data_IF_949328207708
#
_entry.id   IF_949328207708
#
_cell.length_a   1.000
_cell.length_b   1.000
_cell.length_c   1.000
_cell.angle_alpha   90.00
_cell.angle_beta   90.00
_cell.angle_gamma   90.00
#
_symmetry.space_group_name_H-M   'P 1'
#
loop_
_entity.id
_entity.type
_entity.pdbx_description
1 polymer ?
#
# COMPACT_ATOMS: atom_id res chain seq x y z
N UNK A 1 1.66 15.84 -13.06
CA UNK A 1 3.06 15.71 -13.10
C UNK A 1 3.35 15.21 -13.99
N UNK A 2 3.87 15.20 -13.80
CA UNK A 2 4.57 14.91 -14.46
C UNK A 2 5.45 14.82 -14.82
N UNK A 3 6.33 14.73 -15.62
CA UNK A 3 7.78 14.76 -15.69
C UNK A 3 8.27 15.23 -14.83
N UNK A 4 9.49 14.45 -14.27
CA UNK A 4 10.48 15.25 -13.45
C UNK A 4 11.54 16.24 -14.44
N UNK A 5 11.36 17.08 -14.05
CA UNK A 5 12.05 18.52 -15.13
C UNK A 5 13.65 17.94 -14.64
N UNK A 6 14.73 17.89 -15.77
CA UNK A 6 15.68 17.23 -16.12
C UNK A 6 15.76 15.70 -15.92
N UNK A 7 14.87 14.80 -15.94
CA UNK A 7 14.86 13.60 -16.24
C UNK A 7 14.29 13.26 -17.23
N UNK A 8 14.98 12.51 -17.77
CA UNK A 8 14.76 12.11 -19.38
C UNK A 8 13.30 10.89 -18.80
N UNK A 9 13.37 10.64 -17.59
CA UNK A 9 12.31 9.30 -17.40
C UNK A 9 11.19 9.86 -17.14
N UNK A 10 9.89 9.38 -17.75
CA UNK A 10 8.50 10.22 -16.71
C UNK A 10 7.78 8.72 -17.21
N UNK A 11 6.62 9.51 -16.56
CA UNK A 11 5.52 8.18 -16.38
C UNK A 11 5.13 8.27 -17.86
N UNK A 12 4.89 7.06 -18.36
CA UNK A 12 4.58 7.13 -19.60
C UNK A 12 3.11 7.34 -20.12
N UNK A 13 3.00 8.49 -20.88
CA UNK A 13 1.54 9.10 -20.81
C UNK A 13 0.83 8.24 -21.40
N UNK A 14 -0.29 8.05 -20.51
CA UNK A 14 -1.88 8.34 -20.47
C UNK A 14 -1.65 7.19 -21.83
N UNK A 15 -2.05 5.45 -21.57
CA UNK A 15 -2.59 4.82 -22.21
C UNK A 15 -1.65 4.67 -23.34
N UNK A 16 -0.64 5.63 -23.81
CA UNK A 16 0.16 5.46 -25.29
C UNK A 16 1.24 4.20 -25.01
N UNK A 17 1.41 4.09 -24.13
CA UNK A 17 2.53 2.87 -23.67
C UNK A 17 2.01 2.34 -23.06
N UNK A 18 0.72 1.18 -23.87
CA UNK A 18 0.04 0.00 -22.96
C UNK A 18 1.64 -1.11 -23.06
N UNK A 19 1.77 -1.44 -21.53
CA UNK A 19 2.35 -2.78 -21.38
C UNK A 19 3.81 -1.94 -21.19
N UNK A 20 4.65 -2.20 -22.35
CA UNK A 20 5.83 -1.33 -22.10
C UNK A 20 6.06 -0.32 -22.41
N UNK A 21 5.19 0.01 -23.73
CA UNK A 21 5.26 1.58 -24.11
C UNK A 21 6.41 1.52 -24.49
N UNK A 22 6.98 3.23 -25.05
CA UNK A 22 8.56 3.84 -24.94
C UNK A 22 9.21 3.29 -23.85
N UNK A 23 9.10 3.96 -23.25
CA UNK A 23 9.58 3.81 -21.95
C UNK A 23 9.38 2.85 -20.39
N UNK A 24 8.32 2.54 -20.85
CA UNK A 24 7.12 1.74 -19.99
C UNK A 24 8.14 0.28 -19.63
N UNK A 25 8.08 -0.23 -18.40
CA UNK A 25 8.79 -1.59 -18.16
C UNK A 25 7.09 -2.67 -18.46
N UNK A 26 7.18 -4.12 -18.62
CA UNK A 26 6.46 -4.86 -18.55
C UNK A 26 5.79 -4.82 -16.97
N UNK A 27 4.47 -4.71 -16.91
CA UNK A 27 3.94 -4.72 -16.14
C UNK A 27 4.38 -6.35 -14.92
N UNK A 28 4.32 -6.01 -14.04
CA UNK A 28 4.73 -7.03 -12.73
C UNK A 28 3.52 -7.79 -12.45
N UNK A 29 3.91 -8.89 -11.73
CA UNK A 29 2.81 -9.27 -10.93
C UNK A 29 1.79 -8.37 -10.17
N UNK A 30 3.28 -8.11 -9.11
CA UNK A 30 2.77 -7.23 -8.19
C UNK A 30 1.61 -5.97 -8.68
N UNK A 31 2.08 -5.50 -10.07
CA UNK A 31 1.24 -4.44 -10.84
C UNK A 31 -0.04 -4.90 -10.89
N UNK A 32 0.03 -6.08 -11.31
CA UNK A 32 -1.27 -7.04 -11.98
C UNK A 32 -2.27 -7.03 -10.65
N UNK A 33 -1.64 -7.22 -9.84
CA UNK A 33 -2.59 -8.02 -8.32
C UNK A 33 -3.11 -6.57 -7.81
N UNK A 34 -2.34 -5.13 -8.07
CA UNK A 34 -2.77 -3.96 -7.16
C UNK A 34 -3.90 -3.47 -7.85
N UNK A 35 -3.76 -3.93 -9.18
CA UNK A 35 -4.52 -3.03 -10.02
C UNK A 35 -6.01 -3.85 -10.32
N UNK A 36 -6.07 -5.16 -9.84
CA UNK A 36 -6.97 -6.62 -9.62
C UNK A 36 -8.00 -6.33 -7.98
N UNK A 37 -7.15 -5.31 -7.17
CA UNK A 37 -7.98 -5.45 -6.12
C UNK A 37 -9.38 -4.20 -6.03
N UNK A 38 -9.42 -3.43 -6.98
CA UNK A 38 -10.28 -2.58 -6.58
C UNK A 38 -10.30 -1.47 -5.77
N UNK A 39 -9.21 -1.29 -5.23
CA UNK A 39 -8.82 0.13 -4.59
C UNK A 39 -8.37 1.07 -5.25
N UNK A 40 -8.05 2.32 -5.31
CA UNK A 40 -7.25 3.20 -5.44
C UNK A 40 -5.48 3.36 -5.88
N UNK A 41 -5.12 3.25 -6.72
CA UNK A 41 -3.70 3.34 -6.70
C UNK A 41 -3.30 4.72 -6.84
N UNK A 42 -2.85 5.29 -5.79
CA UNK A 42 -1.79 6.62 -5.71
C UNK A 42 -0.43 6.75 -6.39
N UNK A 43 -0.37 7.36 -7.25
CA UNK A 43 0.72 7.54 -8.00
C UNK A 43 1.67 8.79 -8.23
N UNK A 44 2.78 9.22 -7.11
CA UNK A 44 3.25 10.27 -7.08
C UNK A 44 4.63 10.10 -6.60
N UNK A 45 5.25 11.22 -6.74
CA UNK A 45 6.48 10.92 -5.93
C UNK A 45 6.48 11.15 -4.71
N UNK A 46 6.01 11.63 -4.31
CA UNK A 46 5.42 11.38 -2.56
C UNK A 46 4.06 11.89 -2.19
N UNK A 47 4.00 11.61 -1.10
CA UNK A 47 2.52 11.87 -0.55
C UNK A 47 2.87 12.83 0.69
N UNK A 48 1.96 14.15 0.55
CA UNK A 48 2.24 15.36 1.44
C UNK A 48 1.09 14.98 2.52
N UNK A 49 0.02 14.33 2.37
CA UNK A 49 -0.75 13.93 3.65
C UNK A 49 -1.50 12.80 3.32
N UNK A 50 -1.02 11.96 4.28
CA UNK A 50 -1.30 10.42 4.03
C UNK A 50 -3.10 10.30 4.46
N UNK A 51 -3.26 11.54 5.73
CA UNK A 51 -4.40 11.14 5.48
C UNK A 51 -5.60 11.61 5.06
N UNK A 52 -5.01 12.25 3.66
CA UNK A 52 -5.95 12.72 3.24
C UNK A 52 -6.25 11.98 1.57
N UNK A 53 -5.52 11.05 1.55
CA UNK A 53 -5.85 10.14 0.55
C UNK A 53 -7.44 9.46 0.44
N UNK A 54 -7.95 9.54 -0.83
CA UNK A 54 -9.23 8.68 -0.26
C UNK A 54 -9.24 7.16 -0.56
N UNK A 55 -9.87 6.92 0.63
CA UNK A 55 -9.77 5.36 1.01
C UNK A 55 -11.18 4.44 0.28
N UNK A 56 -10.80 3.29 -0.21
CA UNK A 56 -12.31 2.69 -0.34
C UNK A 56 -11.79 1.30 -0.07
N UNK A 57 -13.44 0.52 0.01
CA UNK A 57 -13.84 -0.52 0.45
C UNK A 57 -12.58 -1.47 0.06
N UNK A 58 -12.42 -2.10 0.76
CA UNK A 58 -11.26 -3.66 0.13
C UNK A 58 -11.86 -4.45 0.64
N UNK A 59 -11.78 -5.06 -0.04
CA UNK A 59 -12.80 -6.37 -0.17
C UNK A 59 -11.62 -7.57 0.83
N UNK A 60 -10.58 -8.02 0.15
CA UNK A 60 -9.73 -8.62 0.66
C UNK A 60 -9.58 -8.80 2.09
N UNK A 61 -8.72 -7.43 2.65
CA UNK A 61 -8.16 -7.10 3.98
C UNK A 61 -9.53 -6.78 4.97
N UNK A 62 -11.11 -6.50 4.47
CA UNK A 62 -11.75 -6.36 5.47
C UNK A 62 -12.24 -5.24 6.31
N UNK A 63 -11.32 -3.88 4.80
CA UNK A 63 -10.96 -2.75 5.65
C UNK A 63 -11.15 -1.43 4.03
N UNK A 64 -10.96 -1.06 4.63
CA UNK A 64 -10.79 0.34 3.34
C UNK A 64 -9.17 0.85 3.07
N UNK A 65 -9.18 1.21 1.97
CA UNK A 65 -7.83 1.36 2.01
C UNK A 65 -7.41 1.72 0.19
N UNK A 66 -5.99 2.33 0.14
CA UNK A 66 -5.48 2.98 -1.58
C UNK A 66 -4.33 2.50 -1.14
N UNK A 67 -3.90 1.87 -2.45
CA UNK A 67 -2.47 1.51 -2.81
C UNK A 67 -1.56 3.41 -2.80
N UNK A 68 -0.54 2.87 -2.56
CA UNK A 68 0.64 4.01 -2.73
C UNK A 68 2.06 3.32 -3.84
N UNK A 69 2.13 4.15 -5.09
CA UNK A 69 2.61 3.47 -5.59
C UNK A 69 3.78 4.86 -5.93
N UNK A 70 4.75 4.78 -5.49
CA UNK A 70 5.69 5.97 -5.54
C UNK A 70 6.33 5.87 -6.65
N UNK A 71 6.69 7.03 -7.51
CA UNK A 71 7.69 6.75 -8.84
C UNK A 71 9.31 6.38 -8.50
N UNK A 72 10.07 5.62 -9.19
CA UNK A 72 11.33 5.12 -8.35
C UNK A 72 11.11 3.95 -7.37
N UNK A 73 10.21 3.50 -7.27
CA UNK A 73 10.10 2.24 -6.55
C UNK A 73 9.52 1.15 -6.73
N UNK A 74 8.90 1.03 -8.00
CA UNK A 74 8.54 0.04 -8.93
C UNK A 74 8.85 -1.38 -8.72
N UNK A 75 8.82 -2.61 -8.31
CA UNK A 75 9.36 -3.47 -8.42
C UNK A 75 10.20 -3.86 -7.58
N UNK A 76 9.88 -2.83 -6.92
CA UNK A 76 11.51 -3.13 -5.29
C UNK A 76 10.95 -2.63 -3.77
N UNK A 77 9.61 -1.47 -4.10
CA UNK A 77 8.70 -1.30 -3.11
C UNK A 77 7.46 -1.37 -3.24
N UNK A 78 6.42 -1.52 -2.54
CA UNK A 78 5.48 -1.45 -2.67
C UNK A 78 4.90 -0.73 -1.37
N UNK A 79 3.42 0.29 -1.22
CA UNK A 79 3.22 0.58 0.25
C UNK A 79 1.56 0.63 -0.32
N UNK A 80 0.87 0.84 1.23
CA UNK A 80 -0.94 1.00 1.13
C UNK A 80 -0.90 1.78 2.41
N UNK A 81 -2.03 2.22 2.21
CA UNK A 81 -2.69 2.67 3.20
C UNK A 81 -3.83 1.65 3.52
N UNK A 82 -4.36 1.61 4.85
CA UNK A 82 -5.50 0.58 5.40
C UNK A 82 -6.31 1.80 6.61
N UNK A 83 -7.29 1.30 6.79
CA UNK A 83 -8.07 1.90 7.80
C UNK A 83 -8.74 0.60 8.28
N UNK A 84 -8.77 -0.03 9.49
CA UNK A 84 -8.92 -0.66 10.47
C UNK A 84 -10.36 -0.22 10.83
N UNK A 85 -11.55 -1.12 10.36
CA UNK A 85 -12.93 -0.84 11.01
C UNK A 85 -12.72 -0.11 12.68
N UNK A 86 -13.49 0.82 12.98
CA UNK A 86 -14.05 0.72 14.30
C UNK A 86 -14.05 -0.29 15.18
N UNK A 87 -13.51 -0.99 16.26
CA UNK A 87 -14.50 -1.97 17.05
C UNK A 87 -14.15 -2.88 16.42
N UNK A 88 -13.25 -3.38 15.60
CA UNK A 88 -13.42 -4.92 14.13
C UNK A 88 -11.97 -4.78 14.52
N UNK A 89 -11.97 -5.49 13.03
CA UNK A 89 -10.26 -6.50 12.48
C UNK A 89 -10.36 -6.66 11.17
N UNK A 90 -9.31 -6.08 10.85
CA UNK A 90 -9.14 -6.54 9.50
C UNK A 90 -8.85 -8.16 9.12
N UNK A 91 -8.86 -8.76 8.05
CA UNK A 91 -8.79 -9.69 8.01
C UNK A 91 -7.54 -10.64 7.59
N UNK A 92 -7.09 -11.60 8.48
CA UNK A 92 -5.86 -12.35 8.69
C UNK A 92 -5.07 -12.36 7.27
N UNK A 93 -4.17 -12.27 6.95
CA UNK A 93 -3.37 -12.28 5.89
C UNK A 93 -2.27 -13.65 6.21
N UNK A 94 -1.36 -13.90 4.76
CA UNK A 94 -0.20 -14.67 5.18
C UNK A 94 0.64 -14.41 3.91
N UNK A 95 1.87 -13.94 4.34
CA UNK A 95 3.21 -14.19 3.25
C UNK A 95 4.26 -13.85 3.64
N UNK A 96 5.09 -14.21 3.19
CA UNK A 96 6.68 -14.28 3.49
C UNK A 96 7.59 -12.97 3.08
N UNK A 97 7.32 -12.31 3.15
CA UNK A 97 7.63 -10.46 2.32
C UNK A 97 7.38 -9.66 4.01
N UNK A 98 8.42 -8.80 4.60
CA UNK A 98 8.51 -8.11 5.54
C UNK A 98 7.50 -6.73 5.30
N UNK A 99 6.68 -6.47 6.23
CA UNK A 99 5.99 -5.15 6.00
C UNK A 99 6.51 -4.32 7.61
N UNK A 100 5.98 -3.44 7.35
CA UNK A 100 6.59 -2.18 8.51
C UNK A 100 5.44 -1.74 8.56
N UNK A 101 4.89 -1.24 9.32
CA UNK A 101 3.62 -0.57 10.03
C UNK A 101 3.58 0.63 10.64
N UNK A 102 2.94 1.80 10.12
CA UNK A 102 3.77 3.17 10.75
C UNK A 102 2.12 3.45 10.79
N UNK A 103 1.77 4.06 12.25
CA UNK A 103 0.58 4.06 13.05
C UNK A 103 0.32 5.47 12.42
N UNK A 104 -0.42 6.02 11.62
CA UNK A 104 -1.10 7.31 11.44
C UNK A 104 -1.97 7.92 12.16
N UNK A 105 -2.84 6.74 12.73
CA UNK A 105 -3.83 7.27 13.68
C UNK A 105 -4.55 6.56 14.04
N UNK A 106 -5.09 6.96 15.50
CA UNK A 106 -6.14 5.82 16.34
C UNK A 106 -5.00 4.69 17.14
N UNK A 107 -5.41 3.56 18.11
CA UNK A 107 -4.86 2.62 18.55
C UNK A 107 -5.28 1.49 18.38
N UNK A 108 -4.86 0.35 18.03
CA UNK A 108 -5.46 -0.91 18.31
C UNK A 108 -3.96 -2.08 18.61
N UNK A 109 -4.41 -3.39 18.01
CA UNK A 109 -3.04 -4.60 18.68
C UNK A 109 -2.90 -4.64 16.89
N UNK A 110 -1.98 -5.87 16.59
CA UNK A 110 -1.89 -6.41 15.54
C UNK A 110 -1.34 -7.91 16.81
N UNK A 111 -1.83 -8.77 16.21
CA UNK A 111 -1.56 -10.09 16.00
C UNK A 111 -0.60 -10.80 15.18
N UNK A 112 0.30 -11.36 15.17
CA UNK A 112 0.87 -12.63 14.15
C UNK A 112 1.71 -13.97 14.99
N UNK A 113 1.13 -14.90 14.23
CA UNK A 113 1.37 -16.31 14.13
C UNK A 113 1.57 -16.64 13.19
N UNK A 114 2.51 -18.16 13.45
CA UNK A 114 2.85 -19.10 11.92
C UNK A 114 2.05 -19.95 11.45
N UNK A 115 1.22 -20.36 12.24
CA UNK A 115 0.09 -21.26 11.44
C UNK A 115 -0.68 -21.67 13.43
N UNK A 116 -1.80 -22.47 12.88
CA UNK A 116 -3.36 -21.98 13.48
C UNK A 116 -2.49 -22.93 14.72
N UNK A 117 -1.48 -23.62 15.37
CA UNK A 117 -1.74 -24.27 16.87
C UNK A 117 -0.16 -23.58 17.03
N UNK A 118 0.27 -22.05 16.74
CA UNK A 118 1.11 -21.53 16.87
C UNK A 118 0.76 -20.45 18.03
N UNK A 119 1.44 -19.93 19.07
CA UNK A 119 1.12 -19.57 20.04
C UNK A 119 1.19 -17.70 19.24
N UNK A 120 -0.16 -17.22 19.41
CA UNK A 120 0.42 -15.77 19.12
C UNK A 120 0.62 -14.47 19.78
N UNK A 121 1.68 -13.94 18.94
CA UNK A 121 2.04 -12.43 19.92
C UNK A 121 1.32 -11.00 19.21
N UNK A 122 1.05 -10.88 20.42
CA UNK A 122 -0.01 -9.15 20.24
C UNK A 122 0.81 -8.13 20.66
N UNK A 123 1.00 -7.34 19.37
CA UNK A 123 1.64 -6.09 19.56
C UNK A 123 0.31 -5.02 19.58
N UNK A 124 0.43 -4.25 20.81
CA UNK A 124 -0.37 -2.76 20.57
C UNK A 124 -0.02 -1.54 20.28
N UNK A 125 -0.55 -0.85 19.84
CA UNK A 125 -0.16 0.49 18.93
C UNK A 125 -0.75 1.06 19.01
N UNK A 126 -0.46 2.91 18.99
CA UNK A 126 -1.17 3.70 19.17
C UNK A 126 -0.53 4.77 17.76
N UNK A 127 -1.46 5.79 18.15
CA UNK A 127 -0.80 6.97 16.88
C UNK A 127 0.55 7.22 17.31
N UNK A 128 1.45 7.97 16.25
CA UNK A 128 3.06 8.09 16.19
C UNK A 128 3.55 9.11 17.27
N UNK A 129 2.16 9.60 17.77
CA UNK A 129 2.76 10.55 19.16
C UNK A 129 3.14 9.65 20.38
N UNK A 130 2.27 8.77 20.44
CA UNK A 130 2.24 7.57 21.29
C UNK A 130 2.77 6.72 21.93
N UNK A 131 3.50 6.49 20.37
CA UNK A 131 4.37 4.95 19.94
C UNK A 131 5.57 5.29 20.36
N UNK A 132 5.96 4.07 21.25
CA UNK A 132 7.52 4.46 22.31
C UNK A 132 8.53 3.60 21.42
#
# INVERSE_FOLDING_TARGET
MHDVPGSHWHEPTAGKRAGLGKFGRPKTPYDLFIEAEGVPIYRDIGVSKVQNLPLAPWKRVGGRGTYIQLYGTEGKWGSYVVEVPGAGALNAEKHMYEEIYYVVEGRGTTEVWLDKDSKRHVFEWQDRKSVV
#
